data_IF_006431000550
#
_entry.id   IF_006431000550
#
_cell.length_a   1.000
_cell.length_b   1.000
_cell.length_c   1.000
_cell.angle_alpha   90.00
_cell.angle_beta   90.00
_cell.angle_gamma   90.00
#
_symmetry.space_group_name_H-M   'P 1'
#
loop_
_entity.id
_entity.type
_entity.pdbx_description
1 polymer ?
#
# COMPACT_ATOMS: atom_id res chain seq x y z
N UNK A 1 -28.79 27.65 -24.19
CA UNK A 1 -28.19 27.76 -25.86
C UNK A 1 -26.95 29.02 -26.08
N UNK A 2 -26.62 28.70 -26.30
CA UNK A 2 -25.62 29.61 -27.31
C UNK A 2 -23.87 29.69 -26.63
N UNK A 3 -22.73 28.75 -26.78
CA UNK A 3 -22.38 28.32 -28.19
C UNK A 3 -21.46 29.69 -28.85
N UNK A 4 -20.37 29.91 -28.09
CA UNK A 4 -19.76 30.51 -28.88
C UNK A 4 -17.73 30.42 -28.66
N UNK A 5 -17.65 30.60 -30.07
CA UNK A 5 -16.45 30.20 -30.83
C UNK A 5 -15.39 29.53 -30.15
N UNK A 6 -15.14 28.31 -30.82
CA UNK A 6 -14.28 28.62 -32.84
C UNK A 6 -12.92 28.81 -32.53
N UNK A 7 -12.02 28.67 -32.05
CA UNK A 7 -10.54 28.35 -33.06
C UNK A 7 -9.66 29.52 -31.96
N UNK A 8 -8.81 29.72 -31.42
CA UNK A 8 -7.43 29.86 -31.58
C UNK A 8 -6.42 28.45 -31.45
N UNK A 9 -5.76 27.92 -33.11
CA UNK A 9 -4.34 27.75 -33.47
C UNK A 9 -3.56 28.41 -32.96
N UNK A 10 -3.02 28.17 -31.79
CA UNK A 10 -1.64 28.86 -31.73
C UNK A 10 -0.79 27.81 -30.78
N UNK A 11 -0.39 27.01 -32.02
CA UNK A 11 1.02 26.49 -31.39
C UNK A 11 2.10 26.95 -30.83
N UNK A 12 1.87 27.09 -29.29
CA UNK A 12 3.11 27.64 -28.11
C UNK A 12 3.87 26.52 -28.30
N UNK A 13 4.56 26.15 -28.62
CA UNK A 13 6.26 25.49 -28.74
C UNK A 13 6.92 26.40 -27.92
N UNK A 14 6.86 26.35 -26.59
CA UNK A 14 7.77 27.55 -25.79
C UNK A 14 7.74 26.19 -24.85
N UNK A 15 8.37 25.05 -25.06
CA UNK A 15 9.14 23.79 -23.88
C UNK A 15 10.64 24.74 -23.84
N UNK A 16 10.38 26.04 -22.95
CA UNK A 16 11.50 25.89 -22.13
C UNK A 16 11.93 25.00 -21.45
N UNK A 17 13.08 24.78 -21.21
CA UNK A 17 14.47 24.07 -20.98
C UNK A 17 14.25 24.00 -19.53
N UNK A 18 13.35 24.52 -18.06
CA UNK A 18 13.47 24.75 -17.00
C UNK A 18 12.92 23.53 -16.54
N UNK A 19 13.04 22.84 -15.93
CA UNK A 19 12.65 21.53 -15.04
C UNK A 19 13.85 20.59 -14.54
N UNK A 20 14.98 21.02 -13.82
CA UNK A 20 15.77 20.31 -13.12
C UNK A 20 14.91 20.21 -11.96
N UNK A 21 14.15 19.33 -11.23
CA UNK A 21 12.93 19.01 -9.93
C UNK A 21 13.08 17.86 -10.54
N UNK A 22 13.50 16.37 -10.41
CA UNK A 22 13.27 15.05 -9.73
C UNK A 22 11.89 14.53 -9.71
N UNK A 23 10.82 14.76 -10.06
CA UNK A 23 9.61 14.33 -10.17
C UNK A 23 9.15 13.24 -11.85
N UNK A 24 10.44 13.08 -12.36
CA UNK A 24 9.75 12.53 -13.35
C UNK A 24 10.17 11.05 -13.24
N UNK A 25 9.13 9.76 -13.69
CA UNK A 25 9.17 8.33 -13.56
C UNK A 25 10.06 7.42 -14.03
N UNK A 26 9.65 8.19 -16.08
CA UNK A 26 10.27 7.63 -17.03
C UNK A 26 10.56 8.74 -17.95
N UNK A 27 11.84 8.77 -19.28
CA UNK A 27 12.19 9.36 -19.76
C UNK A 27 12.94 8.85 -21.24
N UNK A 28 11.77 9.20 -22.09
CA UNK A 28 11.67 8.66 -23.67
C UNK A 28 12.54 9.41 -24.33
N UNK A 29 13.25 9.73 -25.80
CA UNK A 29 13.40 10.47 -26.80
C UNK A 29 12.35 11.46 -27.00
N UNK A 30 12.01 12.72 -26.56
CA UNK A 30 11.14 13.36 -26.77
C UNK A 30 10.09 13.25 -26.00
N UNK A 31 9.71 12.97 -24.97
CA UNK A 31 8.56 12.74 -23.79
C UNK A 31 9.02 12.48 -22.72
N UNK A 32 8.14 12.76 -21.87
CA UNK A 32 8.43 12.26 -20.44
C UNK A 32 7.19 11.66 -19.28
N UNK A 33 7.39 10.58 -19.06
CA UNK A 33 6.11 10.52 -18.14
C UNK A 33 6.26 11.15 -16.51
N UNK A 34 5.14 12.26 -16.14
CA UNK A 34 5.83 13.06 -14.44
C UNK A 34 4.91 11.70 -13.59
N UNK A 35 5.57 12.35 -11.88
CA UNK A 35 4.89 11.40 -11.23
C UNK A 35 3.34 11.93 -11.20
N UNK A 36 2.96 12.72 -11.70
CA UNK A 36 1.77 13.70 -11.44
C UNK A 36 0.86 12.92 -12.03
N UNK A 37 1.27 12.95 -13.48
CA UNK A 37 0.79 12.28 -14.70
C UNK A 37 0.44 10.22 -14.41
N UNK A 38 1.62 9.79 -14.07
CA UNK A 38 1.41 8.76 -13.90
C UNK A 38 0.42 8.47 -12.32
N UNK A 39 0.46 9.27 -11.61
CA UNK A 39 -0.53 9.19 -10.05
C UNK A 39 -2.00 9.03 -10.61
N UNK A 40 -2.19 10.22 -11.27
CA UNK A 40 -3.67 10.70 -12.03
C UNK A 40 -3.91 9.22 -12.72
N UNK A 41 -2.99 8.39 -13.38
CA UNK A 41 -3.68 7.26 -14.31
C UNK A 41 -3.64 6.13 -13.43
N UNK A 42 -2.76 5.71 -12.38
CA UNK A 42 -2.92 4.71 -11.03
C UNK A 42 -4.26 4.98 -10.21
N UNK A 43 -4.56 6.17 -9.80
CA UNK A 43 -5.51 6.51 -8.99
C UNK A 43 -6.89 5.94 -9.40
N UNK A 44 -7.13 5.63 -10.59
CA UNK A 44 -8.37 5.86 -11.49
C UNK A 44 -8.75 4.03 -11.70
N UNK A 45 -7.69 3.49 -11.60
CA UNK A 45 -7.69 1.98 -11.90
C UNK A 45 -7.57 1.26 -10.16
N UNK A 46 -8.46 0.23 -11.16
CA UNK A 46 -8.82 -0.60 -9.63
C UNK A 46 -7.90 -1.45 -8.74
N UNK A 47 -6.37 -1.59 -9.78
CA UNK A 47 -5.36 -1.56 -8.73
C UNK A 47 -4.87 -0.84 -7.91
N UNK A 48 -4.99 0.64 -8.46
CA UNK A 48 -4.47 2.01 -8.06
C UNK A 48 -5.39 2.09 -6.20
N UNK A 49 -7.24 1.86 -6.64
CA UNK A 49 -7.47 1.75 -5.72
C UNK A 49 -7.44 1.02 -4.45
N UNK A 50 -7.39 -0.28 -4.99
CA UNK A 50 -7.13 -1.79 -3.68
C UNK A 50 -5.86 -1.41 -3.00
N UNK A 51 -4.80 -0.97 -3.98
CA UNK A 51 -3.54 -0.25 -3.03
C UNK A 51 -4.07 1.22 -2.24
N UNK A 52 -4.35 1.85 -2.43
CA UNK A 52 -4.53 2.75 -1.54
C UNK A 52 -5.33 2.30 -0.14
N UNK A 53 -6.44 1.50 -0.87
CA UNK A 53 -7.62 0.66 0.63
C UNK A 53 -6.24 -0.24 1.22
N UNK A 54 -5.33 -1.10 1.13
CA UNK A 54 -4.57 -1.78 1.87
C UNK A 54 -3.43 -0.73 2.56
N UNK A 55 -2.80 0.65 2.29
CA UNK A 55 -2.34 1.44 2.77
C UNK A 55 -3.47 2.20 3.97
N UNK A 56 -4.49 2.70 3.57
CA UNK A 56 -5.53 3.06 4.41
C UNK A 56 -5.61 2.01 6.33
N UNK A 57 -5.50 0.42 5.90
CA UNK A 57 -6.18 -0.43 6.27
C UNK A 57 -4.47 -0.59 7.21
N UNK A 58 -3.45 -0.67 6.42
CA UNK A 58 -1.98 -0.18 7.06
C UNK A 58 -1.89 0.74 8.63
N UNK A 59 -2.10 1.87 7.74
CA UNK A 59 -1.90 2.90 8.82
C UNK A 59 -3.04 2.81 9.72
N UNK A 60 -4.25 2.93 9.56
CA UNK A 60 -4.97 2.57 10.70
C UNK A 60 -4.56 0.99 11.80
N UNK A 61 -4.27 0.59 11.35
CA UNK A 61 -3.57 -0.54 12.19
C UNK A 61 -2.36 -0.12 12.87
N UNK A 62 -1.20 0.46 12.03
CA UNK A 62 -0.32 1.42 13.03
C UNK A 62 -0.73 2.69 13.82
N UNK A 63 -1.75 2.60 13.69
CA UNK A 63 -2.25 4.09 14.87
C UNK A 63 -2.91 3.31 16.10
N UNK A 64 -3.30 2.04 15.72
CA UNK A 64 -4.22 1.47 16.62
C UNK A 64 -3.36 0.65 17.59
N UNK A 65 -2.29 0.14 16.88
CA UNK A 65 -1.31 -0.41 17.46
C UNK A 65 0.08 -0.21 17.60
N UNK A 66 0.35 1.04 18.32
CA UNK A 66 2.05 1.42 18.07
C UNK A 66 2.48 0.80 18.87
N UNK A 67 3.95 0.06 18.38
CA UNK A 67 4.86 -0.14 18.73
C UNK A 67 4.48 -1.90 18.70
N UNK A 68 3.61 -2.41 18.77
CA UNK A 68 2.71 -4.20 18.28
C UNK A 68 3.71 -4.99 17.42
N UNK A 69 4.42 -4.35 15.99
CA UNK A 69 5.09 -5.03 15.12
C UNK A 69 6.21 -4.27 15.21
N UNK A 70 7.33 -4.27 15.38
CA UNK A 70 8.81 -3.97 15.47
C UNK A 70 9.35 -4.59 13.84
N UNK A 71 10.32 -3.65 13.65
CA UNK A 71 10.95 -3.75 12.60
C UNK A 71 12.11 -4.85 12.50
N UNK A 72 12.63 -5.30 13.54
CA UNK A 72 13.13 -6.78 14.10
C UNK A 72 12.42 -7.61 13.91
N UNK A 73 10.97 -7.73 14.02
CA UNK A 73 10.68 -8.96 13.84
C UNK A 73 9.76 -9.05 12.21
N UNK A 74 9.72 -7.90 11.49
CA UNK A 74 9.49 -7.75 10.27
C UNK A 74 10.69 -8.76 9.76
N UNK A 75 11.77 -7.94 9.83
CA UNK A 75 13.41 -8.42 9.31
C UNK A 75 13.22 -10.09 9.60
N UNK A 76 13.26 -10.28 10.75
CA UNK A 76 13.13 -11.73 11.50
C UNK A 76 12.25 -12.61 10.33
N UNK A 77 10.74 -12.40 10.12
CA UNK A 77 9.97 -13.25 9.49
C UNK A 77 10.69 -13.18 7.98
N UNK A 78 10.96 -12.20 7.03
CA UNK A 78 11.57 -11.61 6.04
C UNK A 78 12.70 -12.47 5.35
N UNK A 79 13.59 -13.00 7.02
CA UNK A 79 14.85 -13.32 6.66
C UNK A 79 14.40 -14.67 6.61
N UNK A 80 13.26 -15.54 7.61
CA UNK A 80 13.40 -16.86 7.41
C UNK A 80 12.58 -17.19 5.88
N UNK A 81 11.71 -16.25 5.54
CA UNK A 81 10.76 -16.35 4.29
C UNK A 81 12.06 -16.54 3.29
N UNK A 82 13.15 -15.66 2.65
CA UNK A 82 13.86 -15.59 2.29
C UNK A 82 15.27 -16.88 2.52
N UNK A 83 15.57 -17.36 3.19
CA UNK A 83 16.06 -18.83 3.77
C UNK A 83 15.10 -19.65 3.08
N UNK A 84 13.87 -19.95 3.09
CA UNK A 84 13.00 -20.95 2.91
C UNK A 84 13.41 -20.99 1.38
N UNK A 85 12.70 -20.02 0.29
CA UNK A 85 12.98 -19.66 -0.72
C UNK A 85 14.10 -19.94 -1.10
N UNK A 86 15.31 -19.77 -0.46
CA UNK A 86 16.71 -19.40 -1.12
C UNK A 86 16.98 -18.95 -2.42
N UNK A 87 18.07 -19.56 -3.51
CA UNK A 87 18.25 -19.01 -4.48
C UNK A 87 17.07 -18.38 -5.66
N UNK A 88 15.83 -18.79 -5.29
CA UNK A 88 14.75 -18.36 -6.10
C UNK A 88 13.53 -17.61 -5.27
N UNK A 89 14.16 -16.70 -4.42
CA UNK A 89 14.02 -15.71 -3.80
C UNK A 89 13.31 -14.31 -4.70
N UNK A 90 14.18 -13.86 -4.90
CA UNK A 90 14.09 -12.86 -5.96
C UNK A 90 13.22 -12.85 -7.27
N UNK A 91 13.53 -14.11 -7.69
CA UNK A 91 12.55 -14.58 -9.13
C UNK A 91 11.17 -14.58 -8.84
N UNK A 92 11.01 -14.85 -7.38
CA UNK A 92 9.71 -15.40 -6.53
C UNK A 92 8.90 -14.31 -6.78
N UNK A 93 9.61 -12.55 -5.56
CA UNK A 93 9.65 -11.49 -5.46
C UNK A 93 8.95 -11.24 -7.12
N UNK A 94 9.73 -11.04 -7.89
CA UNK A 94 9.33 -10.64 -9.18
C UNK A 94 8.04 -10.82 -9.74
N UNK A 95 8.19 -12.58 -10.16
CA UNK A 95 7.35 -12.89 -10.56
C UNK A 95 5.78 -12.47 -9.82
N UNK A 96 6.03 -12.26 -8.49
CA UNK A 96 4.70 -11.49 -7.98
C UNK A 96 3.85 -9.77 -7.80
N UNK A 97 5.00 -9.63 -8.79
CA UNK A 97 5.28 -8.08 -8.61
C UNK A 97 5.90 -7.20 -7.32
N UNK A 98 6.28 -8.07 -6.71
CA UNK A 98 7.03 -7.86 -5.10
C UNK A 98 8.79 -7.20 -5.57
N UNK A 99 9.22 -6.05 -4.86
CA UNK A 99 10.19 -5.72 -4.32
C UNK A 99 10.73 -6.44 -2.91
N UNK A 100 12.04 -6.34 -2.76
CA UNK A 100 12.13 -6.93 -1.00
C UNK A 100 11.36 -5.51 -0.21
N UNK A 101 11.20 -4.17 -0.04
CA UNK A 101 10.59 -3.69 0.59
C UNK A 101 8.87 -3.76 0.52
N UNK A 102 8.52 -3.81 -0.72
CA UNK A 102 7.26 -4.21 -0.77
C UNK A 102 6.77 -5.50 -0.12
N UNK A 103 7.68 -6.16 0.00
CA UNK A 103 7.20 -7.72 0.30
C UNK A 103 7.46 -7.66 2.15
N UNK A 104 8.17 -6.76 2.30
CA UNK A 104 8.23 -6.08 3.72
C UNK A 104 7.16 -5.63 4.08
N UNK A 105 6.30 -4.91 3.63
CA UNK A 105 5.24 -4.12 4.07
C UNK A 105 4.19 -5.17 4.34
N UNK A 106 3.91 -6.30 2.83
CA UNK A 106 2.82 -7.22 3.32
C UNK A 106 3.66 -8.12 4.62
N UNK A 107 4.40 -8.18 4.58
CA UNK A 107 4.80 -9.37 6.50
C UNK A 107 4.32 -8.31 7.17
N UNK A 108 4.64 -6.58 7.31
CA UNK A 108 4.45 -6.20 8.68
C UNK A 108 2.71 -5.96 8.53
N UNK A 109 1.76 -5.73 7.08
CA UNK A 109 0.30 -5.64 7.28
C UNK A 109 -0.75 -7.44 7.91
N UNK A 110 0.69 -7.85 7.61
CA UNK A 110 -0.34 -9.92 8.29
C UNK A 110 0.00 -9.50 9.68
N UNK A 111 1.29 -8.95 10.21
CA UNK A 111 1.48 -9.30 11.69
C UNK A 111 0.99 -8.02 12.21
N UNK A 112 0.23 -7.07 11.92
CA UNK A 112 -0.44 -6.43 12.29
C UNK A 112 -1.81 -6.72 12.36
N UNK A 113 -2.24 -7.27 11.20
CA UNK A 113 -3.46 -8.10 11.58
C UNK A 113 -3.98 -8.81 12.08
N UNK A 114 -2.92 -9.69 12.55
CA UNK A 114 -2.80 -11.25 13.58
C UNK A 114 -2.94 -10.01 15.30
N UNK A 115 -2.00 -8.85 15.24
CA UNK A 115 -2.28 -7.90 16.66
C UNK A 115 -3.89 -7.81 16.47
N UNK A 116 -4.46 -7.31 15.72
CA UNK A 116 -6.26 -7.02 15.96
C UNK A 116 -6.83 -8.15 15.71
N UNK A 117 -6.78 -9.52 15.54
CA UNK A 117 -7.30 -10.43 15.52
C UNK A 117 -6.83 -11.02 17.12
N UNK A 118 -6.06 -11.06 17.57
CA UNK A 118 -5.37 -11.30 19.00
C UNK A 118 -6.55 -10.53 19.79
N UNK A 119 -6.26 -8.82 19.46
CA UNK A 119 -6.80 -8.51 20.48
C UNK A 119 -8.80 -8.13 20.45
N UNK A 120 -9.29 -8.77 19.27
CA UNK A 120 -10.49 -9.07 18.55
C UNK A 120 -11.43 -10.44 19.49
N UNK A 121 -10.04 -11.30 19.40
CA UNK A 121 -10.25 -13.17 20.16
C UNK A 121 -10.84 -12.59 21.91
N UNK A 122 -8.97 -11.42 22.02
CA UNK A 122 -9.32 -11.42 23.67
C UNK A 122 -10.76 -10.32 23.86
N UNK A 123 -10.68 -9.41 23.56
CA UNK A 123 -12.97 -9.13 23.39
C UNK A 123 -13.83 -9.69 23.62
N UNK A 124 -13.38 -10.41 22.35
CA UNK A 124 -14.76 -11.23 22.85
C UNK A 124 -15.03 -12.48 23.75
N UNK A 125 -13.43 -13.14 24.48
CA UNK A 125 -13.57 -14.10 25.34
C UNK A 125 -14.29 -13.32 26.35
N UNK A 126 -13.42 -11.66 26.87
CA UNK A 126 -13.73 -11.32 28.07
C UNK A 126 -15.84 -10.43 27.92
N UNK A 127 -16.38 -10.44 26.40
CA UNK A 127 -17.55 -10.30 26.47
C UNK A 127 -18.18 -11.20 27.05
N UNK A 128 -17.82 -12.63 26.54
CA UNK A 128 -18.17 -14.30 27.20
C UNK A 128 -17.66 -14.28 28.36
N UNK A 129 -17.37 -14.21 28.71
CA UNK A 129 -16.67 -14.14 30.45
C UNK A 129 -17.62 -13.52 31.24
N UNK A 130 -18.40 -11.81 30.17
CA UNK A 130 -19.19 -11.20 31.44
C UNK A 130 -20.54 -12.27 31.12
N UNK A 131 -21.21 -12.52 29.91
CA UNK A 131 -22.11 -13.09 29.62
C UNK A 131 -22.18 -14.64 29.90
N UNK A 132 -21.39 -15.25 30.87
CA UNK A 132 -21.08 -16.65 31.14
C UNK A 132 -22.04 -16.71 32.12
N UNK A 133 -22.44 -15.48 32.93
CA UNK A 133 -22.63 -15.91 35.05
C UNK A 133 -24.32 -15.39 34.31
N UNK A 134 -25.13 -15.23 33.71
CA UNK A 134 -26.72 -15.07 33.36
C UNK A 134 -27.05 -16.96 32.35
N UNK A 135 -26.44 -17.62 32.44
CA UNK A 135 -26.92 -19.09 31.53
C UNK A 135 -26.66 -19.87 32.98
N UNK A 136 -27.58 -20.10 34.02
CA UNK A 136 -27.57 -20.90 35.35
C UNK A 136 -28.98 -20.55 36.19
N UNK A 137 -29.86 -20.35 35.39
CA UNK A 137 -30.78 -21.03 36.73
C UNK A 137 -32.23 -20.81 35.29
N UNK A 138 -32.61 -21.83 34.53
CA UNK A 138 -34.01 -22.90 35.07
C UNK A 138 -33.40 -24.34 34.23
#
# INVERSE_FOLDING_TARGET
MKKWILGVVGLFVAVTLAGCSSSTVANMKGAKVTKDEYYDAMKKTTTGQATLRNMIVLKALEQQYPNKVSDKKVNSQFSTLKKQYGSSFDTTLEQNGYTESSFKDQIRTTLYSEVALKALKKANRKTNCCSVEEVSTE
#
